data_IF_361469604840
#
_entry.id   IF_361469604840
#
_cell.length_a   1.000
_cell.length_b   1.000
_cell.length_c   1.000
_cell.angle_alpha   90.00
_cell.angle_beta   90.00
_cell.angle_gamma   90.00
#
_symmetry.space_group_name_H-M   'P 1'
#
loop_
_entity.id
_entity.type
_entity.pdbx_description
1 polymer ?
#
# COMPACT_ATOMS: atom_id res chain seq x y z
N UNK A 1 15.40 -65.02 27.28
CA UNK A 1 16.34 -64.69 26.41
C UNK A 1 15.63 -63.30 26.28
N UNK A 2 16.08 -62.53 26.33
CA UNK A 2 15.27 -61.18 26.32
C UNK A 2 15.15 -60.52 24.77
N UNK A 3 13.92 -60.30 24.03
CA UNK A 3 13.88 -59.95 23.07
C UNK A 3 13.99 -57.89 23.00
N UNK A 4 14.25 -57.35 22.08
CA UNK A 4 14.07 -56.03 22.12
C UNK A 4 13.64 -55.38 21.01
N UNK A 5 12.29 -55.21 20.82
CA UNK A 5 11.48 -54.33 19.85
C UNK A 5 12.50 -53.01 19.76
N UNK A 6 12.77 -52.86 18.45
CA UNK A 6 13.08 -51.15 18.26
C UNK A 6 11.79 -50.51 17.53
N UNK A 7 11.46 -49.57 18.13
CA UNK A 7 10.12 -49.02 17.21
C UNK A 7 10.91 -47.96 16.59
N UNK A 8 11.31 -47.71 15.32
CA UNK A 8 11.54 -46.61 14.75
C UNK A 8 10.56 -45.60 14.58
N UNK A 9 10.48 -44.36 15.47
CA UNK A 9 9.80 -43.29 14.81
C UNK A 9 10.09 -42.48 14.14
N UNK A 10 9.50 -42.45 12.69
CA UNK A 10 9.62 -41.38 11.98
C UNK A 10 8.92 -40.12 12.62
N UNK A 11 9.75 -38.42 12.56
CA UNK A 11 9.57 -37.45 12.30
C UNK A 11 9.00 -37.69 11.23
N UNK A 12 7.40 -36.87 11.13
CA UNK A 12 6.87 -35.64 10.21
C UNK A 12 7.51 -34.65 10.64
N UNK A 13 8.36 -33.99 9.75
CA UNK A 13 8.87 -33.03 9.78
C UNK A 13 7.04 -31.80 8.90
N UNK A 14 6.51 -31.05 9.89
CA UNK A 14 5.44 -30.51 9.51
C UNK A 14 6.23 -29.26 8.87
N UNK A 15 5.98 -29.43 7.41
CA UNK A 15 6.32 -28.00 6.64
C UNK A 15 4.81 -27.05 6.95
N UNK A 16 5.32 -25.92 8.15
CA UNK A 16 4.13 -25.21 8.17
C UNK A 16 4.40 -24.23 7.03
N UNK A 17 3.28 -23.90 6.61
CA UNK A 17 2.70 -22.87 5.29
C UNK A 17 3.58 -21.54 5.87
N UNK A 18 4.03 -21.12 5.04
CA UNK A 18 4.62 -20.03 4.85
C UNK A 18 3.68 -19.26 5.14
N UNK A 19 3.84 -18.16 6.46
CA UNK A 19 2.77 -17.25 7.01
C UNK A 19 1.89 -16.27 6.29
N UNK A 20 0.97 -15.85 5.24
CA UNK A 20 1.29 -15.13 4.17
C UNK A 20 1.65 -13.43 5.40
N UNK A 21 2.22 -12.73 4.67
CA UNK A 21 2.13 -11.52 5.03
C UNK A 21 1.33 -10.27 4.58
N UNK A 22 0.38 -10.44 5.93
CA UNK A 22 -0.25 -9.38 6.12
C UNK A 22 -0.61 -7.90 6.23
N UNK A 23 -0.18 -6.87 5.73
CA UNK A 23 -0.20 -5.65 5.86
C UNK A 23 -1.44 -4.62 6.14
N UNK A 24 -2.37 -4.77 7.24
CA UNK A 24 -3.64 -3.89 7.38
C UNK A 24 -2.91 -2.31 7.30
N UNK A 25 -3.89 -1.30 7.32
CA UNK A 25 -3.91 0.00 7.80
C UNK A 25 -3.49 -0.06 9.25
N UNK A 26 -2.44 0.78 9.62
CA UNK A 26 -1.96 1.00 10.86
C UNK A 26 -1.47 2.82 10.73
N UNK A 27 -1.87 2.92 12.32
CA UNK A 27 -1.32 4.64 12.59
C UNK A 27 -0.66 4.28 13.66
N UNK A 28 0.68 4.36 13.07
CA UNK A 28 2.27 4.94 13.72
C UNK A 28 2.59 6.27 13.92
N UNK A 29 1.71 7.22 13.71
CA UNK A 29 1.97 8.70 12.84
C UNK A 29 1.81 9.00 14.26
N UNK A 30 0.71 8.95 14.84
CA UNK A 30 -0.01 9.89 16.47
C UNK A 30 1.30 9.97 17.38
N UNK A 31 2.35 9.46 17.30
CA UNK A 31 3.18 9.77 18.81
C UNK A 31 3.90 10.81 18.31
N UNK A 32 3.78 11.41 16.86
CA UNK A 32 5.24 12.10 16.46
C UNK A 32 4.11 14.01 16.95
N UNK A 33 5.07 14.28 17.36
CA UNK A 33 4.22 15.95 17.87
C UNK A 33 3.83 16.66 16.57
N UNK A 34 2.74 17.16 16.01
CA UNK A 34 1.96 17.63 15.70
C UNK A 34 1.34 16.99 14.23
N UNK A 35 1.88 16.05 14.23
CA UNK A 35 0.97 14.63 13.34
C UNK A 35 -0.34 15.03 13.66
N UNK A 36 -0.89 14.81 14.15
CA UNK A 36 -2.43 14.91 14.29
C UNK A 36 -3.34 15.92 13.86
N UNK A 37 -2.65 17.33 14.00
CA UNK A 37 -3.12 18.22 13.62
C UNK A 37 -2.65 18.68 12.44
N UNK A 38 -1.75 17.86 11.92
CA UNK A 38 -1.31 18.01 10.23
C UNK A 38 -2.28 17.30 9.75
N UNK A 39 -2.80 15.98 10.14
CA UNK A 39 -3.61 15.20 9.57
C UNK A 39 -4.79 15.36 9.53
N UNK A 40 -5.06 15.78 10.34
CA UNK A 40 -6.36 16.44 10.22
C UNK A 40 -6.67 17.84 9.66
N UNK A 41 -6.08 18.68 9.41
CA UNK A 41 -5.75 19.80 8.42
C UNK A 41 -6.04 18.77 7.09
N UNK A 42 -4.97 17.86 6.45
CA UNK A 42 -4.76 17.11 5.61
C UNK A 42 -6.57 16.63 5.02
N UNK A 43 -7.04 16.22 6.02
CA UNK A 43 -8.38 15.32 5.75
C UNK A 43 -9.21 16.33 5.33
N UNK A 44 -9.20 17.17 6.12
CA UNK A 44 -10.13 18.59 5.71
C UNK A 44 -9.87 19.16 4.47
N UNK A 45 -8.38 19.34 4.26
CA UNK A 45 -8.24 20.04 2.84
C UNK A 45 -8.80 19.02 1.68
N UNK A 46 -8.51 17.71 1.34
CA UNK A 46 -8.62 16.56 0.68
C UNK A 46 -10.50 16.34 0.54
N UNK A 47 -10.80 16.28 1.83
CA UNK A 47 -12.66 16.10 2.19
C UNK A 47 -13.18 17.12 1.19
N UNK A 48 -12.44 18.33 1.29
CA UNK A 48 -13.20 19.44 0.82
C UNK A 48 -12.46 20.07 -0.92
N UNK A 49 -12.09 18.83 -1.27
CA UNK A 49 -11.21 19.11 -2.51
C UNK A 49 -10.61 20.71 -2.79
N UNK A 50 -10.06 21.42 -1.31
CA UNK A 50 -9.85 22.42 -1.25
C UNK A 50 -7.97 22.66 -1.52
N UNK A 51 -7.83 23.35 -2.50
CA UNK A 51 -6.48 24.00 -2.54
C UNK A 51 -6.04 24.89 -2.23
N UNK A 52 -6.71 25.87 -1.35
CA UNK A 52 -6.34 26.88 -0.40
C UNK A 52 -5.63 26.24 0.73
N UNK A 53 -6.79 25.36 1.33
CA UNK A 53 -6.49 24.74 2.66
C UNK A 53 -5.59 23.65 2.60
N UNK A 54 -5.19 23.28 1.38
CA UNK A 54 -3.85 22.20 1.03
C UNK A 54 -2.79 22.75 1.16
N UNK A 55 -2.81 23.89 0.49
CA UNK A 55 -1.17 25.00 0.19
C UNK A 55 -0.50 24.84 1.32
N UNK A 56 -1.07 25.17 2.60
CA UNK A 56 -0.29 25.42 4.47
C UNK A 56 0.28 24.38 4.37
N UNK A 57 -0.20 23.02 3.79
CA UNK A 57 0.29 21.30 4.36
C UNK A 57 1.06 21.27 3.16
N UNK A 58 2.11 22.02 2.28
CA UNK A 58 2.49 20.96 0.58
C UNK A 58 3.71 22.32 0.88
N UNK A 59 4.80 21.48 1.21
CA UNK A 59 6.30 22.45 0.56
C UNK A 59 6.68 23.04 -0.80
N UNK A 60 6.82 23.98 -0.57
CA UNK A 60 7.12 24.88 -1.83
C UNK A 60 7.76 24.68 -3.21
N UNK A 61 9.01 23.02 -3.05
CA UNK A 61 9.23 22.39 -3.95
C UNK A 61 8.84 21.21 -3.81
N UNK A 62 7.69 20.33 -3.46
CA UNK A 62 7.23 19.21 -3.53
C UNK A 62 7.15 18.12 -4.85
N UNK A 63 7.93 16.82 -4.44
CA UNK A 63 8.37 16.45 -5.59
C UNK A 63 7.20 15.62 -6.28
N UNK A 64 6.96 15.69 -7.71
CA UNK A 64 5.82 14.69 -7.87
C UNK A 64 5.62 13.71 -9.16
N UNK A 65 6.84 13.89 -9.94
CA UNK A 65 7.29 12.56 -10.68
C UNK A 65 8.99 12.36 -10.51
N UNK A 66 9.29 11.13 -11.43
CA UNK A 66 10.55 11.08 -11.56
C UNK A 66 11.36 11.58 -12.68
N UNK A 67 10.45 12.61 -14.00
CA UNK A 67 11.01 13.42 -14.37
C UNK A 67 10.95 15.08 -14.23
N UNK A 68 11.41 15.09 -13.15
CA UNK A 68 11.58 16.71 -12.47
C UNK A 68 10.45 17.74 -12.10
N UNK A 69 9.33 16.91 -12.53
CA UNK A 69 8.09 17.65 -11.82
C UNK A 69 8.16 18.18 -10.57
N UNK A 70 8.28 19.08 -9.97
CA UNK A 70 8.25 19.96 -8.63
C UNK A 70 7.27 20.94 -8.92
N UNK A 71 6.67 21.40 -7.20
CA UNK A 71 6.40 22.36 -6.74
C UNK A 71 4.87 23.03 -6.92
N UNK A 72 4.27 23.93 -6.02
CA UNK A 72 3.07 24.25 -5.95
C UNK A 72 2.04 24.18 -7.31
N UNK A 73 2.43 25.04 -8.40
CA UNK A 73 1.67 25.35 -9.48
C UNK A 73 1.60 24.07 -10.43
N UNK A 74 2.61 23.44 -10.52
CA UNK A 74 2.42 22.10 -10.83
C UNK A 74 1.18 21.22 -10.16
N UNK A 75 1.60 21.11 -8.55
CA UNK A 75 0.58 20.41 -8.08
C UNK A 75 -1.11 20.64 -8.06
N UNK A 76 -0.84 22.11 -8.29
CA UNK A 76 -2.26 23.00 -8.55
C UNK A 76 -2.84 22.64 -9.42
N UNK A 77 -1.93 22.36 -10.48
CA UNK A 77 -2.68 22.46 -12.08
C UNK A 77 -2.90 20.53 -11.78
N UNK A 78 -2.45 19.24 -11.47
CA UNK A 78 -2.42 18.19 -11.75
C UNK A 78 -3.94 17.76 -10.64
N UNK A 79 -3.95 18.86 -9.69
CA UNK A 79 -5.31 18.55 -8.73
C UNK A 79 -6.15 18.88 -9.48
N UNK A 80 -6.26 19.77 -10.69
CA UNK A 80 -7.77 20.09 -11.42
C UNK A 80 -7.87 18.70 -12.75
N UNK A 81 -6.52 18.43 -12.99
CA UNK A 81 -7.08 17.37 -13.80
C UNK A 81 -7.32 16.01 -13.88
N UNK A 82 -8.48 16.07 -14.33
CA UNK A 82 -9.13 14.47 -13.67
C UNK A 82 -8.31 13.20 -14.56
N UNK A 83 -7.06 12.93 -15.38
CA UNK A 83 -6.16 12.24 -15.71
C UNK A 83 -5.73 11.98 -14.58
N UNK A 84 -4.97 12.65 -13.56
CA UNK A 84 -4.55 12.54 -12.18
C UNK A 84 -5.28 12.05 -11.04
N UNK A 85 -6.69 12.58 -11.02
CA UNK A 85 -7.88 12.28 -10.13
C UNK A 85 -6.77 12.01 -8.28
N UNK A 86 -6.24 13.53 -8.34
CA UNK A 86 -4.77 13.41 -7.03
C UNK A 86 -5.68 13.58 -5.95
N UNK A 87 -7.11 14.43 -6.02
CA UNK A 87 -7.62 14.22 -4.80
C UNK A 87 -8.28 12.51 -4.10
N UNK A 88 -8.66 11.87 -5.55
CA UNK A 88 -9.42 10.93 -5.20
C UNK A 88 -7.52 10.31 -4.57
N UNK A 89 -6.53 10.02 -4.56
CA UNK A 89 -5.72 9.53 -4.42
C UNK A 89 -5.39 10.08 -3.13
N UNK A 90 -4.98 11.13 -2.49
CA UNK A 90 -4.82 12.07 -2.06
C UNK A 90 -5.64 11.27 -0.29
N UNK A 91 -7.19 10.90 -1.00
CA UNK A 91 -7.92 10.37 0.50
C UNK A 91 -7.75 8.90 0.05
N UNK A 92 -7.06 8.13 -0.80
CA UNK A 92 -6.99 6.96 -0.77
C UNK A 92 -5.63 6.44 0.23
N UNK A 93 -4.37 7.65 -0.17
CA UNK A 93 -3.43 7.48 0.73
C UNK A 93 -3.22 7.51 2.14
N UNK A 94 -4.55 8.13 2.26
CA UNK A 94 -4.88 8.81 3.90
C UNK A 94 -5.59 7.72 5.09
N UNK A 95 -6.66 6.95 4.05
CA UNK A 95 -7.31 5.91 4.21
C UNK A 95 -6.09 4.44 4.74
N UNK A 96 -4.92 4.82 4.12
CA UNK A 96 -3.98 3.07 4.10
C UNK A 96 -3.10 3.49 5.12
N UNK A 97 -3.83 4.52 6.02
CA UNK A 97 -3.00 4.18 7.50
C UNK A 97 -1.57 5.05 7.57
N UNK A 98 -0.71 5.57 8.62
CA UNK A 98 0.33 6.50 8.54
C UNK A 98 1.40 5.64 9.07
N UNK A 99 2.64 5.97 8.13
CA UNK A 99 4.16 4.57 8.92
C UNK A 99 4.85 5.98 9.20
N UNK A 100 5.46 5.55 10.35
CA UNK A 100 6.91 6.42 10.41
C UNK A 100 8.36 5.33 10.24
N UNK A 101 9.14 5.91 9.48
CA UNK A 101 10.27 5.45 8.88
C UNK A 101 11.57 6.13 9.60
N UNK A 102 11.86 5.15 10.26
CA UNK A 102 13.38 5.08 11.05
C UNK A 102 13.44 6.86 11.75
N UNK A 103 13.93 7.27 12.81
CA UNK A 103 13.95 8.64 13.36
C UNK A 103 15.22 8.73 12.82
N UNK A 104 16.27 7.90 12.67
CA UNK A 104 17.82 8.00 12.10
C UNK A 104 17.70 9.34 10.73
N UNK A 105 16.30 8.69 9.88
CA UNK A 105 16.43 9.44 8.77
C UNK A 105 15.45 10.75 8.96
N UNK A 106 15.25 11.31 9.99
CA UNK A 106 14.72 12.51 10.22
C UNK A 106 13.28 12.40 10.56
N UNK A 107 12.70 11.03 10.84
CA UNK A 107 11.66 11.00 11.02
C UNK A 107 10.35 11.17 10.18
N UNK A 108 10.35 10.76 8.86
CA UNK A 108 9.55 11.26 8.18
C UNK A 108 7.90 10.21 8.29
N UNK A 109 6.86 11.01 7.91
CA UNK A 109 5.13 10.02 7.74
C UNK A 109 5.38 9.49 6.12
N UNK A 110 5.05 8.77 6.45
CA UNK A 110 4.54 7.81 4.71
C UNK A 110 3.71 7.42 4.98
N UNK A 111 2.60 7.67 3.78
CA UNK A 111 1.01 7.13 3.81
C UNK A 111 1.17 7.28 2.46
N UNK A 112 0.68 5.53 1.91
CA UNK A 112 0.19 4.41 2.98
C UNK A 112 1.14 3.90 3.70
N UNK A 113 0.27 3.24 4.77
CA UNK A 113 1.43 2.62 6.24
C UNK A 113 2.27 1.77 5.31
N UNK A 114 1.91 0.70 4.48
CA UNK A 114 2.30 -0.10 3.61
C UNK A 114 3.95 0.15 3.45
N UNK A 115 4.03 1.37 3.03
CA UNK A 115 5.80 2.19 2.28
C UNK A 115 6.37 1.89 3.74
N UNK A 116 5.90 2.48 4.93
CA UNK A 116 6.99 2.11 5.92
C UNK A 116 7.21 0.93 6.62
N UNK A 117 6.74 -0.27 5.73
CA UNK A 117 7.36 -1.77 5.99
C UNK A 117 7.57 -2.52 4.73
N UNK A 118 8.44 -3.34 4.67
CA UNK A 118 9.40 -4.27 4.04
C UNK A 118 8.42 -5.31 3.12
N UNK A 119 7.34 -5.59 2.64
CA UNK A 119 6.25 -5.88 1.77
C UNK A 119 7.12 -7.65 1.83
N UNK A 120 8.24 -8.39 1.35
CA UNK A 120 8.55 -9.61 1.69
C UNK A 120 8.29 -10.18 0.08
N UNK A 121 9.14 -8.96 -0.57
CA UNK A 121 8.68 -9.71 -2.49
C UNK A 121 9.87 -8.62 -2.76
N UNK A 122 10.49 -9.40 -4.10
CA UNK A 122 11.48 -8.78 -4.55
C UNK A 122 11.34 -7.80 -5.87
N UNK A 123 9.95 -7.88 -6.21
CA UNK A 123 9.85 -7.05 -7.73
C UNK A 123 8.65 -6.15 -7.27
N UNK A 124 9.24 -5.48 -6.66
CA UNK A 124 8.07 -3.99 -6.55
C UNK A 124 6.82 -3.63 -7.45
N UNK A 125 6.91 -4.15 -9.01
CA UNK A 125 6.20 -3.86 -9.89
C UNK A 125 5.25 -4.44 -9.77
N UNK A 126 5.56 -6.05 -9.54
CA UNK A 126 4.43 -7.04 -9.13
C UNK A 126 4.01 -7.29 -7.96
N UNK A 127 4.32 -6.44 -7.26
CA UNK A 127 3.34 -6.49 -6.08
C UNK A 127 2.57 -5.64 -5.81
N UNK A 128 1.29 -6.64 -5.47
CA UNK A 128 -0.29 -5.99 -4.97
C UNK A 128 -0.35 -5.87 -3.53
N UNK A 129 -0.79 -4.98 -2.85
CA UNK A 129 -1.80 -5.16 -1.68
C UNK A 129 -3.20 -5.52 -1.71
N UNK A 130 -3.65 -6.28 -1.23
CA UNK A 130 -4.94 -6.72 -1.15
C UNK A 130 -5.69 -5.47 -0.17
N UNK A 131 -6.83 -4.71 -0.21
CA UNK A 131 -7.08 -3.56 0.48
C UNK A 131 -9.04 -4.17 0.76
N UNK A 132 -8.49 -4.57 2.48
CA UNK A 132 -9.64 -5.01 2.75
C UNK A 132 -9.33 -6.50 3.14
N UNK A 133 -10.25 -6.62 4.09
CA UNK A 133 -10.69 -8.17 4.84
C UNK A 133 -11.91 -8.83 4.19
N UNK A 134 -11.89 -9.99 4.14
CA UNK A 134 -12.29 -11.01 3.63
C UNK A 134 -12.61 -10.77 2.08
N UNK A 135 -11.59 -10.25 1.38
CA UNK A 135 -11.34 -10.13 -0.08
C UNK A 135 -11.42 -11.99 -0.82
N UNK A 136 -12.62 -11.69 -1.42
CA UNK A 136 -12.57 -13.24 -1.95
C UNK A 136 -11.46 -13.20 -3.58
N UNK A 137 -10.95 -14.26 -3.26
CA UNK A 137 -9.96 -14.96 -4.27
C UNK A 137 -10.47 -16.63 -5.28
N UNK A 138 -11.15 -15.43 -6.48
CA UNK A 138 -11.29 -16.82 -7.41
C UNK A 138 -10.80 -17.43 -7.87
N UNK A 139 -11.27 -19.04 -8.75
CA UNK A 139 -10.70 -19.87 -9.29
C UNK A 139 -11.25 -19.65 -10.65
N UNK A 140 -11.19 -19.19 -11.12
CA UNK A 140 -11.10 -18.18 -12.42
C UNK A 140 -11.39 -16.66 -12.29
N UNK A 141 -11.21 -16.68 -13.65
CA UNK A 141 -11.82 -14.78 -13.89
C UNK A 141 -13.14 -14.79 -14.56
N UNK A 142 -13.70 -15.26 -13.22
CA UNK A 142 -15.45 -14.97 -13.26
C UNK A 142 -15.90 -14.86 -11.71
N UNK A 143 -16.24 -13.93 -10.92
CA UNK A 143 -16.59 -13.44 -9.97
C UNK A 143 -17.80 -14.56 -8.95
N UNK A 144 -18.28 -15.07 -9.69
CA UNK A 144 -18.74 -16.79 -9.21
C UNK A 144 -18.14 -17.73 -9.65
N UNK A 145 -17.24 -17.50 -10.19
CA UNK A 145 -16.48 -19.15 -10.02
C UNK A 145 -16.11 -19.26 -8.65
N UNK A 146 -15.92 -20.59 -8.12
CA UNK A 146 -15.70 -21.42 -6.74
C UNK A 146 -14.62 -20.15 -6.27
N UNK A 147 -14.70 -20.17 -5.25
CA UNK A 147 -13.46 -19.12 -3.96
C UNK A 147 -12.18 -20.23 -3.67
N UNK A 148 -11.22 -19.73 -3.88
CA UNK A 148 -10.03 -20.67 -3.80
C UNK A 148 -9.82 -20.04 -2.19
N UNK A 149 -10.06 -18.72 -0.99
CA UNK A 149 -9.44 -18.67 -0.67
C UNK A 149 -10.83 -17.18 -0.38
N UNK A 150 -10.11 -16.98 0.90
CA UNK A 150 -10.66 -14.86 1.15
C UNK A 150 -8.60 -14.62 1.64
N UNK A 151 -8.72 -13.41 1.31
CA UNK A 151 -7.61 -12.67 1.56
C UNK A 151 -7.64 -11.92 2.78
N UNK A 152 -6.82 -11.36 3.38
CA UNK A 152 -7.43 -10.56 4.79
C UNK A 152 -5.94 -9.05 4.75
N UNK A 153 -6.09 -8.12 3.90
CA UNK A 153 -4.92 -7.30 3.79
C UNK A 153 -3.58 -7.99 3.32
N UNK A 154 -3.61 -9.31 2.55
CA UNK A 154 -2.50 -10.08 1.77
C UNK A 154 -1.36 -8.95 1.17
N UNK A 155 0.07 -9.19 1.24
CA UNK A 155 0.67 -8.91 -0.01
C UNK A 155 0.63 -10.32 -1.11
N UNK A 156 0.47 -9.97 -2.63
CA UNK A 156 0.49 -10.95 -3.42
C UNK A 156 1.05 -10.07 -4.54
N UNK A 157 1.35 -11.41 -5.64
CA UNK A 157 2.08 -10.83 -6.73
C UNK A 157 1.35 -10.84 -7.53
N UNK A 158 1.09 -10.01 -8.71
CA UNK A 158 0.48 -10.60 -9.79
C UNK A 158 1.66 -10.80 -10.76
N UNK A 159 0.53 -11.90 -11.43
CA UNK A 159 1.01 -12.63 -12.69
C UNK A 159 0.52 -12.52 -13.43
N UNK A 160 -0.55 -11.48 -14.16
CA UNK A 160 -1.34 -11.18 -15.22
C UNK A 160 -0.11 -9.98 -16.23
N UNK A 161 -0.73 -10.33 -17.44
CA UNK A 161 0.08 -8.64 -17.78
C UNK A 161 -0.77 -7.88 -18.02
N UNK A 162 -0.28 -6.47 -17.57
CA UNK A 162 -0.92 -5.11 -17.63
C UNK A 162 -1.40 -4.75 -19.37
N UNK A 163 -3.12 -5.10 -19.22
CA UNK A 163 -3.07 -4.56 -20.50
C UNK A 163 -3.93 -3.29 -20.49
N UNK A 164 -4.51 -2.42 -21.84
CA UNK A 164 -5.42 -1.39 -21.83
C UNK A 164 -6.51 -1.75 -21.53
N UNK A 165 -7.10 -2.98 -21.88
CA UNK A 165 -8.30 -3.52 -21.59
C UNK A 165 -8.19 -4.51 -20.39
N UNK A 166 -8.12 -4.31 -19.54
CA UNK A 166 -7.81 -4.70 -18.08
C UNK A 166 -9.01 -5.52 -17.69
N UNK A 167 -9.27 -6.99 -17.48
CA UNK A 167 -10.21 -7.44 -17.07
C UNK A 167 -10.85 -7.03 -15.82
N UNK A 168 -12.11 -7.23 -15.42
CA UNK A 168 -12.73 -7.26 -13.87
C UNK A 168 -12.11 -7.71 -12.61
N UNK A 169 -11.48 -9.36 -12.83
CA UNK A 169 -10.62 -9.89 -12.00
C UNK A 169 -8.71 -9.73 -12.02
N UNK A 170 -8.23 -9.77 -11.42
CA UNK A 170 -6.53 -9.70 -11.56
C UNK A 170 -6.15 -11.21 -11.39
N UNK A 171 -5.65 -11.85 -12.13
CA UNK A 171 -4.50 -13.17 -11.54
C UNK A 171 -3.29 -12.69 -10.59
N UNK A 172 -3.47 -13.47 -9.25
CA UNK A 172 -2.63 -13.11 -8.49
C UNK A 172 -2.10 -14.63 -7.88
N UNK A 173 -0.49 -14.48 -7.47
CA UNK A 173 -0.36 -15.24 -6.63
C UNK A 173 0.47 -14.70 -5.30
N UNK A 174 -0.39 -15.59 -4.08
CA UNK A 174 -0.16 -15.67 -2.74
C UNK A 174 1.69 -15.81 -2.43
N UNK A 175 1.66 -15.18 -1.26
CA UNK A 175 3.17 -15.69 -0.51
C UNK A 175 3.21 -17.42 -0.28
N UNK A 176 2.09 -18.01 0.09
CA UNK A 176 2.37 -19.35 0.00
C UNK A 176 2.25 -20.25 -1.39
N UNK A 177 2.17 -19.20 -2.30
CA UNK A 177 2.35 -20.10 -3.78
C UNK A 177 0.72 -20.29 -4.24
N UNK A 178 -0.12 -20.43 -3.81
CA UNK A 178 -1.74 -20.37 -4.35
C UNK A 178 -2.10 -19.32 -5.17
N UNK A 179 -2.78 -19.73 -6.50
CA UNK A 179 -3.24 -19.05 -7.44
C UNK A 179 -4.94 -18.65 -7.53
N UNK A 180 -5.28 -17.60 -8.44
CA UNK A 180 -6.40 -16.80 -8.69
C UNK A 180 -6.94 -15.86 -8.96
N UNK A 181 -7.77 -15.35 -8.95
CA UNK A 181 -8.34 -14.18 -9.37
C UNK A 181 -8.86 -13.40 -8.06
N UNK A 182 -8.68 -11.91 -8.33
CA UNK A 182 -8.98 -11.06 -7.36
C UNK A 182 -9.51 -9.76 -8.01
N UNK A 183 -10.59 -9.23 -7.41
CA UNK A 183 -10.97 -7.59 -7.81
C UNK A 183 -9.96 -6.93 -8.14
N UNK A 184 -9.67 -5.96 -9.10
CA UNK A 184 -8.95 -4.95 -9.58
C UNK A 184 -8.59 -3.76 -8.27
N UNK A 185 -9.79 -3.75 -8.30
CA UNK A 185 -10.52 -2.63 -7.51
C UNK A 185 -9.90 -3.11 -5.49
N UNK A 186 -9.56 -4.16 -5.58
CA UNK A 186 -9.40 -4.21 -4.32
C UNK A 186 -7.61 -4.70 -4.12
N UNK A 187 -7.10 -4.19 -5.29
CA UNK A 187 -5.50 -4.53 -5.34
C UNK A 187 -5.13 -2.78 -5.42
N UNK A 188 -3.80 -2.84 -4.74
CA UNK A 188 -3.59 -1.82 -4.58
C UNK A 188 -2.07 -2.28 -5.02
N UNK A 189 -1.32 -1.38 -6.35
CA UNK A 189 -0.09 -1.55 -6.74
C UNK A 189 1.12 -1.20 -5.30
N UNK A 190 2.17 -1.87 -5.16
CA UNK A 190 3.11 -0.98 -4.37
C UNK A 190 3.87 0.22 -4.99
N UNK A 191 3.99 0.35 -6.39
CA UNK A 191 4.51 1.52 -6.66
C UNK A 191 3.22 2.66 -7.23
N UNK A 192 1.93 2.15 -6.37
CA UNK A 192 1.02 3.45 -6.82
C UNK A 192 1.20 4.78 -5.84
N UNK A 193 0.52 6.03 -6.18
CA UNK A 193 0.61 6.96 -5.55
C UNK A 193 1.24 6.38 -3.88
N UNK A 194 1.75 7.51 -4.12
CA UNK A 194 2.56 7.47 -2.29
C UNK A 194 2.90 8.84 -2.05
N UNK A 195 2.78 9.09 -0.10
CA UNK A 195 2.96 10.65 -0.05
C UNK A 195 3.73 10.70 1.08
N UNK A 196 5.30 11.03 1.25
CA UNK A 196 5.90 11.37 2.10
C UNK A 196 6.20 12.95 3.22
N UNK A 197 5.79 12.91 4.26
CA UNK A 197 5.68 14.27 5.09
C UNK A 197 7.06 13.97 5.87
N UNK A 198 7.96 15.30 5.81
CA UNK A 198 8.44 15.59 6.40
C UNK A 198 8.65 16.99 7.42
N UNK A 199 9.65 16.95 8.18
CA UNK A 199 9.36 18.40 8.98
C UNK A 199 10.12 19.73 7.88
N UNK A 200 9.59 20.75 7.83
CA UNK A 200 9.94 22.22 6.86
C UNK A 200 9.33 23.21 8.00
N UNK A 201 10.63 24.20 8.28
CA UNK A 201 10.38 25.17 8.98
C UNK A 201 9.22 25.22 10.32
N UNK A 202 9.80 23.98 10.89
CA UNK A 202 9.28 23.78 12.33
C UNK A 202 8.06 23.07 12.46
N UNK A 203 7.40 22.94 10.87
CA UNK A 203 6.09 22.31 10.85
C UNK A 203 5.87 20.53 9.98
N UNK A 204 5.04 19.81 9.88
CA UNK A 204 5.10 19.36 8.99
C UNK A 204 4.36 19.65 7.68
N UNK A 205 5.13 19.17 6.51
CA UNK A 205 4.80 19.34 5.51
C UNK A 205 5.05 18.30 4.11
N UNK A 206 4.28 18.06 3.11
CA UNK A 206 4.35 17.15 2.31
C UNK A 206 5.06 17.39 0.86
N UNK A 207 6.20 16.94 1.21
CA UNK A 207 7.65 16.85 0.38
C UNK A 207 7.46 16.20 -0.48
N UNK A 208 6.38 14.62 -0.68
CA UNK A 208 6.67 13.99 -2.08
C UNK A 208 5.23 13.70 -2.38
N UNK A 209 4.51 13.78 -3.26
CA UNK A 209 3.36 12.90 -3.74
C UNK A 209 3.86 12.45 -5.07
N UNK A 210 3.75 11.64 -4.79
CA UNK A 210 3.71 10.29 -6.28
C UNK A 210 3.74 9.52 -6.69
N UNK A 211 3.13 8.90 -8.20
CA UNK A 211 3.22 7.31 -8.36
C UNK A 211 4.11 6.98 -9.01
N UNK A 212 4.34 5.48 -9.37
CA UNK A 212 6.03 5.11 -10.34
C UNK A 212 6.92 4.25 -9.43
N UNK A 213 8.21 4.13 -10.07
CA UNK A 213 9.42 4.60 -9.72
C UNK A 213 10.42 4.71 -10.68
#
# INVERSE_FOLDING_TARGET
MKWKLAIAGAAMVATMPLAAKSVPPQDRCGDAEGADQFRMALAMATANRDADLLRPLVDPQVHLDFGGGTGWDLLRERLDDPDYDLWTELEKVQRLGCGIFSEDRGGEMYMPFYWAVDPGTDDPFATFFVVGSDVPMHAARDASSKLVTKLDWDVVTLIDELSEDQPTLAKVRTASGREGFVAWDRLRSQVDYRMIVGRRDGGWRIVTFIAGD
#
